data_IF_790343238663
#
_entry.id   IF_790343238663
#
_cell.length_a   1.000
_cell.length_b   1.000
_cell.length_c   1.000
_cell.angle_alpha   90.00
_cell.angle_beta   90.00
_cell.angle_gamma   90.00
#
_symmetry.space_group_name_H-M   'P 1'
#
loop_
_entity.id
_entity.type
_entity.pdbx_description
1 polymer ?
#
# COMPACT_ATOMS: atom_id res chain seq x y z
N UNK A 1 -2.59 -8.91 23.24
CA UNK A 1 -1.67 -7.73 22.93
C UNK A 1 -1.94 -6.75 21.77
N UNK A 2 -2.45 -5.74 21.71
CA UNK A 2 -3.16 -4.87 20.94
C UNK A 2 -1.79 -4.48 19.95
N UNK A 3 -2.27 -5.11 18.82
CA UNK A 3 -1.44 -4.39 17.72
C UNK A 3 -1.68 -3.24 17.69
N UNK A 4 -0.23 -2.49 17.57
CA UNK A 4 -0.33 -0.74 17.91
C UNK A 4 -0.44 -0.47 15.93
N UNK A 5 -1.43 -0.04 15.76
CA UNK A 5 -1.46 0.21 14.40
C UNK A 5 -0.27 1.21 14.16
N UNK A 6 0.98 0.22 13.26
CA UNK A 6 2.13 1.22 12.88
C UNK A 6 1.73 2.04 12.01
N UNK A 7 1.91 3.30 12.29
CA UNK A 7 1.98 4.49 12.18
C UNK A 7 2.84 4.52 10.35
N UNK A 8 1.83 4.39 9.34
CA UNK A 8 2.88 4.40 8.00
C UNK A 8 4.14 5.30 8.42
N UNK A 9 5.43 4.23 8.17
CA UNK A 9 6.69 5.15 7.92
C UNK A 9 7.00 5.72 6.74
N UNK A 10 7.90 7.03 6.86
CA UNK A 10 7.71 8.04 5.50
C UNK A 10 8.74 7.23 4.55
N UNK A 11 8.80 6.23 4.52
CA UNK A 11 9.60 5.11 3.76
C UNK A 11 8.61 3.77 3.42
N UNK A 12 7.71 3.77 3.89
CA UNK A 12 6.28 2.73 3.41
C UNK A 12 5.89 3.23 1.81
N UNK A 13 5.21 1.85 1.30
CA UNK A 13 5.02 1.87 0.20
C UNK A 13 3.44 1.42 0.46
N UNK A 14 2.74 2.22 -1.01
CA UNK A 14 1.23 1.54 -0.91
C UNK A 14 0.93 1.01 -2.28
N UNK A 15 0.22 -0.26 -2.40
CA UNK A 15 -0.04 -1.11 -3.19
C UNK A 15 -1.56 -0.46 -3.23
N UNK A 16 -2.05 -0.13 -4.42
CA UNK A 16 -3.16 -0.59 -4.54
C UNK A 16 -4.05 -1.21 -5.88
N UNK A 17 -4.42 -2.44 -5.71
CA UNK A 17 -4.99 -3.61 -6.71
C UNK A 17 -6.25 -2.97 -7.29
N UNK A 18 -6.60 -2.65 -8.60
CA UNK A 18 -7.30 -2.03 -9.17
C UNK A 18 -8.24 -2.65 -10.57
N UNK A 19 -9.59 -3.35 -10.13
CA UNK A 19 -10.30 -3.53 -11.30
C UNK A 19 -11.48 -2.66 -11.87
N UNK A 20 -10.32 -2.58 -13.22
CA UNK A 20 -10.97 -1.41 -14.00
C UNK A 20 -10.81 -0.48 -13.33
N UNK A 21 -11.88 0.58 -13.04
CA UNK A 21 -11.92 1.67 -12.16
C UNK A 21 -11.92 1.77 -10.74
N UNK A 22 -12.17 0.42 -10.46
CA UNK A 22 -12.91 0.20 -8.81
C UNK A 22 -11.35 -0.12 -8.36
N UNK A 23 -11.16 0.47 -6.80
CA UNK A 23 -10.31 0.16 -5.97
C UNK A 23 -10.70 -1.13 -5.01
N UNK A 24 -9.71 -2.29 -5.56
CA UNK A 24 -10.22 -3.55 -4.87
C UNK A 24 -9.56 -3.91 -2.91
N UNK A 25 -8.61 -3.38 -3.09
CA UNK A 25 -7.50 -3.29 -2.01
C UNK A 25 -6.69 -2.74 -2.11
N UNK A 26 -6.45 -1.74 -0.94
CA UNK A 26 -5.47 -0.91 -0.67
C UNK A 26 -4.43 -1.43 0.72
N UNK A 27 -3.11 -2.15 0.03
CA UNK A 27 -1.93 -2.36 0.85
C UNK A 27 -1.01 -1.62 0.81
N UNK A 28 -0.51 -1.11 2.92
CA UNK A 28 0.49 -0.23 3.01
C UNK A 28 1.44 -0.33 3.66
N UNK A 29 3.02 -1.52 3.19
CA UNK A 29 4.25 -1.37 4.21
C UNK A 29 5.15 -1.21 3.87
N UNK A 30 6.55 -1.35 4.50
CA UNK A 30 7.50 -1.66 4.19
C UNK A 30 8.14 -1.74 2.70
N UNK A 31 8.64 -1.40 1.92
CA UNK A 31 9.07 -0.99 0.61
C UNK A 31 9.15 -2.56 -0.07
N UNK A 32 10.04 -3.35 0.68
CA UNK A 32 10.35 -4.56 0.68
C UNK A 32 9.24 -5.25 0.73
N UNK A 33 8.29 -5.72 1.61
CA UNK A 33 6.91 -6.03 1.35
C UNK A 33 5.97 -5.72 0.64
N UNK A 34 5.69 -4.77 0.03
CA UNK A 34 4.95 -4.02 -0.67
C UNK A 34 5.37 -4.57 -2.25
N UNK A 35 7.00 -4.52 -2.52
CA UNK A 35 7.25 -5.05 -3.84
C UNK A 35 6.43 -6.42 -3.75
N UNK A 36 7.06 -7.14 -3.11
CA UNK A 36 6.49 -8.74 -2.88
C UNK A 36 5.06 -8.93 -2.63
N UNK A 37 4.15 -7.89 -2.46
CA UNK A 37 2.85 -7.86 -2.53
C UNK A 37 2.23 -7.65 -4.08
N UNK A 38 3.08 -6.78 -4.54
CA UNK A 38 2.83 -6.63 -6.17
C UNK A 38 3.00 -7.40 -6.98
N UNK A 39 4.42 -8.69 -6.79
CA UNK A 39 4.44 -9.30 -7.46
C UNK A 39 3.58 -10.24 -7.87
N UNK A 40 3.25 -10.95 -5.88
CA UNK A 40 2.31 -11.85 -6.31
C UNK A 40 1.24 -11.72 -6.65
N UNK A 41 0.45 -10.09 -6.68
CA UNK A 41 -1.11 -9.83 -6.66
C UNK A 41 -0.57 -10.25 -8.34
N UNK A 42 0.20 -9.21 -9.55
CA UNK A 42 0.10 -9.25 -10.47
C UNK A 42 0.41 -11.04 -11.12
N UNK A 43 1.12 -11.72 -10.18
CA UNK A 43 1.35 -13.22 -10.93
C UNK A 43 -0.39 -13.71 -11.09
N UNK A 44 -0.82 -13.66 -9.83
CA UNK A 44 -1.68 -14.36 -9.55
C UNK A 44 -2.92 -13.98 -10.64
N UNK A 45 -3.07 -12.73 -10.58
CA UNK A 45 -4.53 -12.03 -11.81
C UNK A 45 -3.59 -10.99 -12.54
N UNK A 46 -3.60 -11.12 -13.50
CA UNK A 46 -2.73 -10.26 -15.02
C UNK A 46 -3.97 -9.48 -15.16
N UNK A 47 -5.15 -9.67 -15.09
CA UNK A 47 -6.06 -8.80 -15.57
C UNK A 47 -5.86 -7.41 -14.71
N UNK A 48 -5.70 -7.82 -13.77
CA UNK A 48 -5.85 -6.49 -12.67
C UNK A 48 -4.73 -5.51 -13.17
N UNK A 49 -5.32 -4.16 -12.87
CA UNK A 49 -4.06 -3.11 -12.26
C UNK A 49 -3.67 -2.89 -10.81
N UNK A 50 -2.17 -2.99 -10.77
CA UNK A 50 -1.29 -2.87 -9.45
C UNK A 50 -0.41 -2.38 -9.63
N UNK A 51 -1.08 -0.98 -8.74
CA UNK A 51 -0.09 0.41 -8.48
C UNK A 51 0.66 0.32 -7.54
N UNK A 52 2.30 0.71 -7.07
CA UNK A 52 3.10 0.89 -6.09
C UNK A 52 3.80 2.07 -6.32
N UNK A 53 2.79 2.74 -5.37
CA UNK A 53 3.61 4.41 -4.95
C UNK A 53 4.12 4.18 -3.89
N UNK A 54 5.18 5.46 -3.31
CA UNK A 54 4.93 6.05 -1.88
C UNK A 54 3.86 6.06 -1.32
N UNK A 55 3.73 5.39 0.14
CA UNK A 55 2.83 5.86 1.26
C UNK A 55 2.94 7.51 1.43
N UNK A 56 2.06 8.25 0.93
CA UNK A 56 2.17 9.52 1.78
C UNK A 56 1.72 9.87 2.92
N UNK A 57 3.22 9.89 3.79
CA UNK A 57 3.56 10.32 5.37
C UNK A 57 2.45 11.34 5.41
N UNK A 58 1.35 10.71 5.77
CA UNK A 58 -0.20 11.90 6.18
C UNK A 58 0.62 12.86 7.48
N UNK A 59 1.47 14.01 7.19
CA UNK A 59 1.89 14.70 8.36
C UNK A 59 0.70 15.57 8.43
N UNK A 60 -0.28 15.07 8.73
CA UNK A 60 -1.52 15.67 9.10
C UNK A 60 -2.20 15.29 10.68
N UNK A 61 -0.66 16.19 11.37
CA UNK A 61 -0.78 16.17 13.13
C UNK A 61 0.78 17.02 12.91
N UNK A 62 0.52 18.05 12.74
CA UNK A 62 0.03 19.04 13.89
C UNK A 62 -0.15 20.60 12.95
N UNK A 63 -1.25 21.36 12.80
CA UNK A 63 -1.02 22.28 12.92
C UNK A 63 -2.00 22.89 13.94
N UNK A 64 -1.77 23.61 15.06
CA UNK A 64 -1.94 23.73 16.80
C UNK A 64 -1.01 24.69 17.21
#
# INVERSE_FOLDING_TARGET
MTTLAEMPLPTDRRVCVWFGKHLIADYTNAPDAAAGYEEAMRSRFPSLRVTNEPAAVTRDAELS
#
